data_IF_000561100426
#
_entry.id   IF_000561100426
#
_cell.length_a   1.000
_cell.length_b   1.000
_cell.length_c   1.000
_cell.angle_alpha   90.00
_cell.angle_beta   90.00
_cell.angle_gamma   90.00
#
_symmetry.space_group_name_H-M   'P 1'
#
loop_
_entity.id
_entity.type
_entity.pdbx_description
1 polymer ?
#
# COMPACT_ATOMS: atom_id res chain seq x y z
N UNK A 1 51.75 -21.77 -13.43
CA UNK A 1 50.17 -21.35 -13.36
C UNK A 1 50.03 -20.63 -12.72
N UNK A 2 49.17 -18.99 -13.19
CA UNK A 2 48.47 -18.33 -12.58
C UNK A 2 47.20 -17.93 -12.80
N UNK A 3 46.39 -19.14 -12.06
CA UNK A 3 45.24 -18.48 -11.65
C UNK A 3 45.00 -16.68 -11.93
N UNK A 4 44.49 -16.19 -12.55
CA UNK A 4 43.84 -15.12 -12.82
C UNK A 4 42.23 -15.01 -12.55
N UNK A 5 42.13 -14.36 -11.16
CA UNK A 5 40.45 -14.37 -10.60
C UNK A 5 39.74 -14.08 -11.29
N UNK A 6 38.52 -14.30 -11.67
CA UNK A 6 37.49 -13.40 -12.46
C UNK A 6 37.03 -12.42 -11.48
N UNK A 7 37.42 -11.05 -11.91
CA UNK A 7 36.03 -10.25 -10.70
C UNK A 7 34.21 -9.87 -11.71
N UNK A 8 33.91 -10.75 -10.83
CA UNK A 8 32.61 -11.09 -11.12
C UNK A 8 32.20 -9.22 -10.85
N UNK A 9 31.87 -8.20 -12.18
CA UNK A 9 31.68 -7.06 -12.59
C UNK A 9 29.81 -7.12 -11.63
N UNK A 10 29.85 -6.96 -10.34
CA UNK A 10 28.51 -6.44 -10.11
C UNK A 10 27.52 -5.56 -10.91
N UNK A 11 26.77 -6.24 -11.97
CA UNK A 11 25.99 -5.74 -12.88
C UNK A 11 24.88 -4.20 -11.75
N UNK A 12 25.20 -2.72 -12.33
CA UNK A 12 24.68 -1.30 -11.48
C UNK A 12 23.58 -1.38 -11.64
N UNK A 13 22.62 -2.65 -12.51
CA UNK A 13 21.02 -2.26 -12.88
C UNK A 13 20.24 -2.83 -12.26
N UNK A 14 20.41 -3.86 -10.76
CA UNK A 14 19.32 -4.24 -10.38
C UNK A 14 17.74 -3.46 -10.48
N UNK A 15 17.11 -3.20 -11.70
CA UNK A 15 15.72 -2.52 -11.19
C UNK A 15 15.26 -2.68 -9.95
N UNK A 16 15.14 -1.85 -8.98
CA UNK A 16 14.56 -1.81 -7.85
C UNK A 16 13.24 -2.41 -8.10
N UNK A 17 12.23 -3.07 -7.78
CA UNK A 17 10.85 -2.91 -8.05
C UNK A 17 10.37 -2.67 -6.29
N UNK A 18 9.93 -1.76 -5.97
CA UNK A 18 9.36 -1.52 -5.25
C UNK A 18 7.57 -1.73 -4.67
N UNK A 19 7.50 -2.85 -5.26
CA UNK A 19 6.18 -3.26 -5.66
C UNK A 19 5.41 -3.35 -3.76
N UNK A 20 4.36 -2.54 -3.74
CA UNK A 20 3.74 -2.45 -2.54
C UNK A 20 2.60 -3.36 -2.79
N UNK A 21 2.24 -4.61 -2.42
CA UNK A 21 1.10 -5.24 -2.07
C UNK A 21 -0.41 -4.70 -2.26
N UNK A 22 -1.14 -4.43 -2.50
CA UNK A 22 -2.46 -4.34 -2.50
C UNK A 22 -3.45 -4.76 -2.58
N UNK A 23 -4.75 -4.89 -2.09
CA UNK A 23 -5.80 -5.52 -2.37
C UNK A 23 -7.31 -4.84 -2.76
N UNK A 24 -8.05 -5.29 -3.11
CA UNK A 24 -9.43 -4.45 -3.65
C UNK A 24 -10.22 -5.53 -2.85
N UNK A 25 -11.89 -4.91 -3.05
CA UNK A 25 -13.26 -5.70 -2.26
C UNK A 25 -14.05 -4.94 -3.16
N UNK A 26 -15.23 -5.36 -2.83
CA UNK A 26 -16.52 -4.94 -3.25
C UNK A 26 -17.49 -4.54 -1.88
N UNK A 27 -18.40 -3.93 -1.80
CA UNK A 27 -19.63 -3.90 -0.92
C UNK A 27 -20.76 -3.43 -1.02
N UNK A 28 -21.86 -3.76 -0.49
CA UNK A 28 -22.92 -3.41 -0.94
C UNK A 28 -23.02 -1.97 -0.85
N UNK A 29 -23.59 -1.02 -0.56
CA UNK A 29 -23.76 0.18 -0.23
C UNK A 29 -25.41 0.12 0.14
N UNK A 30 -26.05 0.97 1.22
CA UNK A 30 -27.29 1.04 1.42
C UNK A 30 -28.24 1.28 0.24
N UNK A 31 -28.00 1.77 -0.45
CA UNK A 31 -28.95 2.06 -1.83
C UNK A 31 -29.06 0.38 -2.72
N UNK A 32 -28.18 -0.20 -2.54
CA UNK A 32 -28.03 -1.48 -3.08
C UNK A 32 -27.23 -1.64 -4.31
N UNK A 33 -26.45 0.07 -4.58
CA UNK A 33 -25.28 -0.17 -5.60
C UNK A 33 -24.00 -0.85 -4.83
N UNK A 34 -23.57 -2.23 -6.23
CA UNK A 34 -22.15 -2.23 -5.70
C UNK A 34 -21.11 -1.80 -5.62
N UNK A 35 -19.87 -1.33 -4.39
CA UNK A 35 -19.07 -0.28 -4.81
C UNK A 35 -17.73 -0.90 -4.17
N UNK A 36 -16.72 -0.33 -5.14
CA UNK A 36 -15.77 -1.38 -4.86
C UNK A 36 -14.77 -0.23 -4.39
N UNK A 37 -13.60 -0.82 -3.43
CA UNK A 37 -12.49 -0.06 -2.69
C UNK A 37 -11.63 -0.88 -3.52
N UNK A 38 -10.29 -0.07 -3.82
CA UNK A 38 -9.28 -0.68 -4.13
C UNK A 38 -7.84 0.25 -3.69
N UNK A 39 -6.57 -0.51 -4.07
CA UNK A 39 -5.19 0.02 -3.35
C UNK A 39 -5.06 0.13 -1.85
N UNK A 40 -5.80 -0.62 -1.04
CA UNK A 40 -6.30 -1.13 0.19
C UNK A 40 -4.52 -2.15 0.51
N UNK A 41 -3.59 -1.63 1.37
CA UNK A 41 -2.34 -1.81 1.68
C UNK A 41 -2.21 -3.02 2.68
N UNK A 42 -1.30 -4.18 2.06
CA UNK A 42 -1.34 -5.28 3.09
C UNK A 42 -0.13 -4.77 3.56
N UNK A 43 -0.30 -4.61 5.80
CA UNK A 43 0.34 -4.96 6.24
C UNK A 43 0.38 -5.95 7.00
N UNK A 44 2.26 -5.77 7.14
CA UNK A 44 2.26 -7.54 8.63
C UNK A 44 1.29 -7.06 9.48
N UNK A 45 0.85 -8.27 10.78
CA UNK A 45 -0.20 -7.54 11.97
C UNK A 45 0.75 -6.74 12.68
N UNK A 46 2.53 -7.03 13.03
CA UNK A 46 3.50 -6.11 13.74
C UNK A 46 3.82 -5.41 13.10
N UNK A 47 2.88 -4.76 11.65
CA UNK A 47 3.39 -3.68 11.19
C UNK A 47 2.92 -2.89 12.21
N UNK A 48 3.50 -1.35 12.67
CA UNK A 48 3.13 -0.16 13.88
C UNK A 48 1.72 0.33 13.14
N UNK A 49 1.45 0.46 11.97
CA UNK A 49 0.79 1.32 11.28
C UNK A 49 -0.37 0.19 10.92
N UNK A 50 -0.54 -1.01 11.35
CA UNK A 50 -1.65 -1.79 11.00
C UNK A 50 -3.10 -1.63 11.71
N UNK A 51 -3.01 -1.35 12.95
CA UNK A 51 -4.50 -0.76 13.52
C UNK A 51 -4.74 0.77 12.62
N UNK A 52 -3.84 1.43 12.77
CA UNK A 52 -4.27 2.54 11.89
C UNK A 52 -4.71 2.73 10.54
N UNK A 53 -4.56 1.71 9.96
CA UNK A 53 -4.73 1.58 8.26
C UNK A 53 -5.71 0.53 8.78
N UNK A 54 -6.48 -0.30 9.49
CA UNK A 54 -7.81 -0.83 9.58
C UNK A 54 -8.56 0.22 10.17
N UNK A 55 -8.18 1.12 10.86
CA UNK A 55 -8.90 1.88 11.51
C UNK A 55 -9.90 2.79 10.17
N UNK A 56 -8.78 3.66 9.94
CA UNK A 56 -8.23 4.14 8.67
C UNK A 56 -9.28 3.38 7.75
N UNK A 57 -9.58 2.55 7.33
CA UNK A 57 -10.44 1.71 6.24
C UNK A 57 -11.94 1.96 6.46
N UNK A 58 -12.23 1.08 7.96
CA UNK A 58 -13.92 1.13 8.55
C UNK A 58 -14.41 2.39 8.41
N UNK A 59 -13.45 3.94 9.25
CA UNK A 59 -14.29 4.75 8.78
C UNK A 59 -13.98 5.39 7.04
N UNK A 60 -13.23 5.15 6.19
CA UNK A 60 -13.66 5.10 5.16
C UNK A 60 -14.92 4.77 4.48
N UNK A 61 -15.17 3.36 4.95
CA UNK A 61 -16.31 2.54 4.42
C UNK A 61 -17.66 3.25 4.86
N UNK A 62 -17.75 3.85 6.32
CA UNK A 62 -18.96 4.13 6.74
C UNK A 62 -18.90 5.71 6.26
N UNK A 63 -17.70 6.57 5.91
CA UNK A 63 -17.95 8.29 4.95
C UNK A 63 -18.40 7.50 3.81
N UNK A 64 -18.33 6.22 3.10
CA UNK A 64 -19.40 6.05 1.30
C UNK A 64 -20.74 5.44 2.00
N UNK A 65 -21.01 5.00 2.71
CA UNK A 65 -22.34 4.37 3.44
C UNK A 65 -23.14 5.77 3.36
N UNK A 66 -22.67 6.80 3.61
CA UNK A 66 -23.30 7.95 4.00
C UNK A 66 -23.84 8.71 3.09
N UNK A 67 -23.04 8.90 1.81
CA UNK A 67 -23.27 9.43 0.79
C UNK A 67 -24.52 8.78 -0.04
N UNK A 68 -25.00 10.02 -0.04
CA UNK A 68 -26.57 9.47 -0.99
C UNK A 68 -26.77 9.09 -2.39
N UNK A 69 -25.15 9.47 -2.82
CA UNK A 69 -24.91 8.80 -4.59
C UNK A 69 -23.30 8.45 -4.35
N UNK A 70 -23.26 7.69 -3.98
CA UNK A 70 -21.56 7.09 -4.33
C UNK A 70 -21.57 6.41 -5.47
N UNK A 71 -19.84 7.09 -5.49
CA UNK A 71 -19.41 6.60 -6.83
C UNK A 71 -19.23 4.97 -6.59
N UNK A 72 -19.28 4.38 -8.06
CA UNK A 72 -18.93 3.05 -8.14
C UNK A 72 -17.49 2.10 -7.44
N UNK A 73 -16.52 3.01 -7.45
CA UNK A 73 -15.11 2.87 -7.14
C UNK A 73 -14.24 4.19 -6.13
N UNK A 74 -13.61 3.48 -5.33
CA UNK A 74 -12.75 4.39 -4.42
C UNK A 74 -11.33 3.88 -4.25
N UNK A 75 -10.53 4.89 -4.28
CA UNK A 75 -9.02 4.61 -3.88
C UNK A 75 -8.74 4.92 -2.52
N UNK A 76 -8.32 3.31 -1.40
CA UNK A 76 -8.08 4.02 -0.06
C UNK A 76 -6.88 4.67 -0.01
N UNK A 77 -5.93 4.13 -1.60
CA UNK A 77 -4.25 5.21 -1.30
C UNK A 77 -4.73 6.82 -1.61
N UNK A 78 -5.80 6.75 -2.40
CA UNK A 78 -5.88 8.61 -2.31
C UNK A 78 -6.85 9.03 -1.17
N UNK A 79 -7.49 8.33 -0.54
CA UNK A 79 -8.25 8.49 0.80
C UNK A 79 -6.61 8.85 1.79
N UNK A 80 -5.90 7.84 1.85
CA UNK A 80 -4.87 7.38 2.98
C UNK A 80 -3.84 8.65 2.52
N UNK A 81 -3.53 9.36 1.76
CA UNK A 81 -2.91 10.56 1.11
C UNK A 81 -3.17 11.63 1.45
N UNK A 82 -4.39 12.20 1.80
CA UNK A 82 -5.21 12.96 2.42
C UNK A 82 -5.26 13.05 3.67
N UNK A 83 -5.52 11.49 4.72
CA UNK A 83 -6.06 11.86 5.93
C UNK A 83 -4.27 11.43 7.25
N UNK A 84 -3.55 11.13 6.09
CA UNK A 84 -1.67 10.46 7.35
C UNK A 84 -1.07 11.63 7.31
N UNK A 85 -0.26 11.46 7.80
CA UNK A 85 1.06 12.42 7.90
C UNK A 85 1.77 11.70 6.89
N UNK A 86 2.58 12.52 6.18
CA UNK A 86 3.12 12.37 4.94
C UNK A 86 4.17 11.07 5.02
N UNK A 87 4.93 10.95 6.49
CA UNK A 87 6.10 10.05 6.87
C UNK A 87 5.22 8.88 6.77
N UNK A 88 4.09 8.51 7.61
CA UNK A 88 3.44 8.06 8.03
C UNK A 88 2.73 6.76 6.39
N UNK A 89 2.44 7.71 6.11
CA UNK A 89 2.14 7.46 3.85
C UNK A 89 3.28 6.96 3.10
N UNK A 90 4.20 7.54 3.58
CA UNK A 90 5.34 6.72 2.95
C UNK A 90 5.73 5.63 3.84
N UNK A 91 5.60 4.95 4.91
CA UNK A 91 5.61 4.09 5.55
C UNK A 91 4.90 2.94 4.97
N UNK A 92 3.82 2.88 4.60
CA UNK A 92 2.52 2.85 4.21
C UNK A 92 2.83 1.74 2.63
N UNK A 93 3.51 3.02 1.94
CA UNK A 93 3.35 2.98 0.58
C UNK A 93 4.97 3.09 -0.51
N UNK A 94 5.92 3.08 0.47
CA UNK A 94 7.71 2.81 0.21
C UNK A 94 8.11 2.24 1.03
N UNK A 95 8.07 0.60 0.92
CA UNK A 95 8.72 -0.07 1.26
C UNK A 95 9.48 -0.83 0.57
N UNK A 96 11.08 -0.16 0.18
CA UNK A 96 12.22 -0.88 0.08
C UNK A 96 13.17 0.59 -0.10
N UNK A 97 13.97 0.48 0.56
CA UNK A 97 15.09 1.23 1.24
C UNK A 97 15.92 -0.29 2.06
N UNK A 98 16.37 -1.03 1.27
CA UNK A 98 17.41 -1.96 2.15
C UNK A 98 18.66 -1.07 2.66
N UNK A 99 17.91 -0.83 3.76
CA UNK A 99 19.37 -0.44 4.86
C UNK A 99 20.11 -2.14 4.81
N UNK A 100 21.06 -2.64 4.24
CA UNK A 100 21.36 -3.55 4.74
C UNK A 100 23.01 -3.74 4.32
N UNK A 101 23.94 -2.48 4.87
CA UNK A 101 25.18 -2.70 5.01
C UNK A 101 25.28 -3.81 6.44
N UNK A 102 25.40 -4.75 6.22
CA UNK A 102 25.96 -5.93 7.16
C UNK A 102 26.99 -6.95 6.52
#
# INVERSE_FOLDING_TARGET
>A
MLQRKVEEVQNPMKKRIDIVITKSFYFTHSTGDCIKIFEIPVLQAQHPLSFLIQSRLQLFIAKIQKQKHPRFSYSFREYLQKCLKWNDYLNVYKTNTLEKNA
#
